data_IF_543629352339
#
_entry.id   IF_543629352339
#
_cell.length_a   1.000
_cell.length_b   1.000
_cell.length_c   1.000
_cell.angle_alpha   90.00
_cell.angle_beta   90.00
_cell.angle_gamma   90.00
#
_symmetry.space_group_name_H-M   'P 1'
#
loop_
_entity.id
_entity.type
_entity.pdbx_description
1 polymer ?
#
# COMPACT_ATOMS: atom_id res chain seq x y z
N UNK A 1 -5.87 -10.18 -3.81
CA UNK A 1 -5.16 -8.96 -3.13
C UNK A 1 -5.74 -9.39 -1.90
N UNK A 2 -4.92 -9.29 -0.57
CA UNK A 2 -4.76 -8.99 0.54
C UNK A 2 -4.61 -7.89 1.31
N UNK A 3 -5.46 -7.02 1.99
CA UNK A 3 -5.06 -6.07 2.87
C UNK A 3 -5.52 -5.94 3.79
N UNK A 4 -4.22 -5.45 4.91
CA UNK A 4 -4.38 -6.20 6.35
C UNK A 4 -4.02 -4.49 7.00
N UNK A 5 -4.34 -4.16 8.19
CA UNK A 5 -4.04 -2.98 8.97
C UNK A 5 -2.55 -2.93 9.77
N UNK A 6 -1.97 -1.53 9.67
CA UNK A 6 -0.21 -1.72 10.50
C UNK A 6 -0.68 -2.09 12.00
N UNK A 7 -1.65 -1.49 12.36
CA UNK A 7 -2.14 -0.74 13.75
C UNK A 7 -3.36 -2.22 14.39
N UNK A 8 -3.52 -3.47 13.24
CA UNK A 8 -4.82 -4.33 13.90
C UNK A 8 -4.00 -5.12 14.72
N UNK A 9 -4.44 -5.17 16.00
CA UNK A 9 -4.36 -5.90 17.39
C UNK A 9 -4.57 -7.13 17.55
N UNK A 10 -6.01 -7.24 17.00
CA UNK A 10 -6.76 -8.42 17.03
C UNK A 10 -6.50 -9.62 15.60
N UNK A 11 -5.78 -8.98 14.10
CA UNK A 11 -5.35 -9.78 13.44
C UNK A 11 -4.23 -9.68 12.83
N UNK A 12 -3.06 -9.49 13.98
CA UNK A 12 -1.90 -9.49 13.79
C UNK A 12 -0.90 -9.70 12.20
N UNK A 13 -0.06 -8.46 11.87
CA UNK A 13 0.69 -8.62 10.49
C UNK A 13 1.11 -9.96 10.20
N UNK A 14 1.73 -10.65 10.95
CA UNK A 14 2.10 -11.71 10.59
C UNK A 14 0.91 -13.06 10.33
N UNK A 15 -0.55 -12.92 10.61
CA UNK A 15 -1.29 -13.72 10.02
C UNK A 15 -1.67 -13.63 8.85
N UNK A 16 -1.51 -12.03 8.44
CA UNK A 16 -1.55 -11.88 6.73
C UNK A 16 -0.68 -12.18 6.13
N UNK A 17 0.72 -12.07 6.41
CA UNK A 17 1.93 -12.63 5.75
C UNK A 17 2.05 -14.23 5.96
N UNK A 18 1.38 -15.02 6.81
CA UNK A 18 1.58 -16.43 6.65
C UNK A 18 0.55 -17.39 5.29
N UNK A 19 -0.48 -16.41 5.17
CA UNK A 19 -1.16 -16.49 4.00
C UNK A 19 -0.95 -16.38 2.89
N UNK A 20 -0.11 -14.47 2.95
CA UNK A 20 0.52 -14.09 1.82
C UNK A 20 1.39 -15.25 0.88
N UNK A 21 2.34 -15.89 1.98
CA UNK A 21 3.08 -17.10 1.89
C UNK A 21 2.60 -18.09 0.88
N UNK A 22 1.68 -18.22 2.05
CA UNK A 22 0.93 -19.66 1.32
C UNK A 22 0.56 -19.59 0.05
N UNK A 23 -0.42 -18.70 -0.05
CA UNK A 23 -0.90 -18.85 -1.43
C UNK A 23 0.09 -18.74 -2.61
N UNK A 24 1.15 -17.53 -2.26
CA UNK A 24 2.35 -17.72 -3.15
C UNK A 24 3.24 -18.53 -3.68
N UNK A 25 3.15 -19.66 -1.83
CA UNK A 25 3.70 -20.84 -2.44
C UNK A 25 3.11 -22.12 -3.18
N UNK A 26 1.36 -21.70 -3.34
CA UNK A 26 0.99 -22.63 -4.27
C UNK A 26 0.51 -21.83 -5.19
N UNK A 27 1.07 -20.75 -6.16
CA UNK A 27 1.47 -20.64 -7.34
C UNK A 27 -0.01 -19.37 -7.36
N UNK A 28 -0.60 -19.12 -6.71
CA UNK A 28 -2.13 -18.20 -6.84
C UNK A 28 -1.61 -16.65 -6.94
N UNK A 29 -1.72 -16.47 -7.62
CA UNK A 29 -2.07 -15.02 -7.56
C UNK A 29 -1.99 -13.94 -6.63
N UNK A 30 -1.05 -13.35 -5.92
CA UNK A 30 -1.27 -13.03 -4.84
C UNK A 30 -0.78 -11.56 -4.97
N UNK A 31 -1.13 -10.24 -4.04
CA UNK A 31 -0.54 -9.30 -3.70
C UNK A 31 -1.21 -8.87 -2.04
N UNK A 32 -0.03 -8.13 -2.04
CA UNK A 32 -0.45 -7.73 0.00
C UNK A 32 -0.41 -6.65 0.44
N UNK A 33 -1.24 -5.52 0.63
CA UNK A 33 -1.07 -4.55 0.85
C UNK A 33 -1.33 -4.20 2.81
N UNK A 34 -0.19 -3.26 3.12
CA UNK A 34 -1.04 -2.47 4.14
C UNK A 34 -0.95 -1.40 4.47
N UNK A 35 -2.02 -1.01 5.06
CA UNK A 35 -2.62 0.34 5.72
C UNK A 35 -2.52 0.92 7.03
N UNK A 36 -2.88 2.23 7.20
CA UNK A 36 -2.31 2.36 8.48
C UNK A 36 -3.42 2.25 9.73
N UNK A 37 -4.82 1.52 8.98
CA UNK A 37 -5.92 1.27 10.07
C UNK A 37 -5.57 -0.22 10.95
N UNK A 38 -6.51 -0.31 11.34
CA UNK A 38 -6.41 -1.76 12.23
C UNK A 38 -7.86 -2.11 13.03
N UNK A 39 -8.34 -3.25 12.92
CA UNK A 39 -9.33 -3.77 12.99
C UNK A 39 -10.05 -3.16 14.78
N UNK A 40 -9.66 -3.09 15.46
CA UNK A 40 -9.41 -2.23 16.93
C UNK A 40 -8.64 -0.66 16.81
N UNK A 41 -8.29 -0.38 16.27
CA UNK A 41 -7.77 0.81 15.68
C UNK A 41 -8.09 1.78 15.64
N UNK A 42 -8.30 3.28 16.86
CA UNK A 42 -8.95 4.37 17.11
C UNK A 42 -8.30 5.57 16.08
N UNK A 43 -6.84 4.68 15.74
CA UNK A 43 -5.77 5.76 14.88
C UNK A 43 -6.62 6.13 13.34
N UNK A 44 -6.43 7.65 13.49
CA UNK A 44 -6.99 8.07 12.26
C UNK A 44 -6.50 7.18 10.65
N UNK A 45 -7.33 7.27 9.88
CA UNK A 45 -7.10 6.62 8.69
C UNK A 45 -6.41 8.01 8.07
N UNK A 46 -5.39 7.61 7.21
CA UNK A 46 -3.68 8.31 6.32
C UNK A 46 -5.17 9.07 5.23
N UNK A 47 -4.24 10.15 5.25
CA UNK A 47 -5.61 11.31 4.13
C UNK A 47 -5.29 10.79 3.10
N UNK A 48 -6.61 10.74 2.44
CA UNK A 48 -6.54 10.03 1.25
C UNK A 48 -6.53 8.23 0.88
N UNK A 49 -6.14 7.40 2.11
CA UNK A 49 -6.03 6.22 1.83
C UNK A 49 -7.19 5.58 1.87
N UNK A 50 -8.19 5.54 2.87
CA UNK A 50 -9.91 5.33 2.90
C UNK A 50 -10.42 5.84 3.88
N UNK A 51 -11.89 6.31 2.76
CA UNK A 51 -12.37 6.99 3.47
C UNK A 51 -13.84 6.31 3.57
N UNK A 52 -13.64 5.85 4.94
CA UNK A 52 -14.75 5.20 5.49
C UNK A 52 -16.37 5.00 5.30
N UNK A 53 -16.75 6.66 5.53
CA UNK A 53 -18.05 6.40 5.19
C UNK A 53 -18.52 7.04 3.95
N UNK A 54 -18.00 6.54 2.96
CA UNK A 54 -18.28 7.15 1.87
C UNK A 54 -17.05 6.84 0.36
N UNK A 55 -16.43 5.77 0.46
CA UNK A 55 -15.28 5.35 0.07
C UNK A 55 -15.53 5.22 -2.05
N UNK A 56 -14.61 6.29 -1.84
CA UNK A 56 -14.28 6.60 -3.46
C UNK A 56 -13.09 5.60 -4.25
N UNK A 57 -13.84 5.13 -5.01
CA UNK A 57 -12.72 4.08 -6.19
C UNK A 57 -12.38 4.58 -7.35
N UNK A 58 -11.98 5.99 -7.04
CA UNK A 58 -11.40 7.04 -7.90
C UNK A 58 -10.36 7.99 -7.46
N UNK A 59 -10.63 7.75 -6.15
CA UNK A 59 -9.40 9.23 -5.29
C UNK A 59 -9.05 8.22 -4.59
N UNK A 60 -9.71 7.38 -3.35
CA UNK A 60 -9.09 6.36 -2.17
C UNK A 60 -8.30 5.32 -2.55
N UNK A 61 -6.84 5.61 -1.91
CA UNK A 61 -5.94 4.71 -2.78
C UNK A 61 -6.33 3.48 -2.66
N UNK A 62 -6.53 2.96 -1.37
CA UNK A 62 -7.41 1.41 -1.58
C UNK A 62 -8.13 0.99 -2.41
N UNK A 63 -9.56 1.94 -2.71
CA UNK A 63 -10.45 1.42 -3.32
C UNK A 63 -10.13 1.75 -4.89
N UNK A 64 -9.41 2.27 -5.30
CA UNK A 64 -8.68 2.63 -6.81
C UNK A 64 -7.99 1.20 -6.66
N UNK A 65 -7.40 0.96 -5.69
CA UNK A 65 -6.02 -0.24 -6.07
C UNK A 65 -7.03 -1.73 -6.35
N UNK A 66 -8.22 -2.09 -5.37
CA UNK A 66 -9.43 -3.07 -5.58
C UNK A 66 -9.98 -3.16 -7.23
N UNK A 67 -10.11 -1.59 -6.99
CA UNK A 67 -11.08 -1.20 -8.85
C UNK A 67 -9.76 -2.03 -9.93
N UNK A 68 -8.69 -1.57 -9.95
CA UNK A 68 -7.75 -1.84 -10.89
C UNK A 68 -7.47 -3.55 -10.69
N UNK A 69 -7.14 -3.89 -9.46
CA UNK A 69 -7.35 -5.28 -9.23
C UNK A 69 -8.56 -5.93 -9.97
N UNK A 70 -9.73 -6.21 -9.90
CA UNK A 70 -10.50 -6.32 -10.48
C UNK A 70 -11.33 -5.63 -11.98
N UNK A 71 -10.37 -5.26 -12.44
CA UNK A 71 -10.15 -4.67 -13.78
C UNK A 71 -9.56 -5.69 -14.90
N UNK A 72 -8.08 -5.86 -14.09
CA UNK A 72 -7.11 -6.63 -14.87
C UNK A 72 -7.33 -8.16 -14.71
N UNK A 73 -8.50 -8.94 -13.07
CA UNK A 73 -8.35 -10.09 -13.32
C UNK A 73 -9.64 -11.02 -13.69
N UNK A 74 -10.71 -9.75 -13.47
CA UNK A 74 -12.58 -10.29 -13.45
C UNK A 74 -12.60 -9.63 -15.24
N UNK A 75 -12.41 -8.47 -15.48
CA UNK A 75 -12.18 -7.67 -17.06
C UNK A 75 -11.72 -8.24 -17.93
N UNK A 76 -10.14 -8.94 -17.65
CA UNK A 76 -8.93 -8.57 -18.76
C UNK A 76 -8.60 -7.23 -18.90
N UNK A 77 -8.91 -6.56 -18.18
CA UNK A 77 -8.46 -4.97 -18.48
C UNK A 77 -7.07 -4.68 -18.68
N UNK A 78 -6.79 -2.89 -18.73
CA UNK A 78 -5.30 -3.25 -19.06
C UNK A 78 -5.29 -2.32 -17.65
N UNK A 79 -5.39 -2.29 -16.78
CA UNK A 79 -5.17 -1.58 -15.68
C UNK A 79 -4.32 -2.56 -14.91
N UNK A 80 -2.97 -2.02 -14.69
CA UNK A 80 -2.02 -2.38 -13.93
C UNK A 80 -2.36 -2.18 -11.79
N UNK A 81 -2.01 -3.55 -11.71
CA UNK A 81 -2.59 -4.02 -10.12
C UNK A 81 -1.59 -3.09 -9.22
N UNK A 82 -0.56 -2.51 -9.69
CA UNK A 82 0.29 -2.04 -8.76
C UNK A 82 1.60 -3.32 -8.41
N UNK A 83 2.68 -2.59 -7.45
CA UNK A 83 3.27 -3.42 -7.07
C UNK A 83 2.45 -4.69 -6.15
N UNK A 84 3.77 -5.53 -5.68
CA UNK A 84 3.50 -6.92 -5.10
C UNK A 84 3.32 -6.95 -3.37
N UNK A 85 3.49 -5.91 -3.32
CA UNK A 85 3.44 -5.49 -1.49
C UNK A 85 3.99 -4.00 -1.77
N UNK A 86 3.11 -3.16 -0.70
CA UNK A 86 2.53 -1.91 -0.47
C UNK A 86 2.60 -1.94 0.87
N UNK A 87 2.77 -0.97 1.57
CA UNK A 87 3.02 -0.72 2.90
C UNK A 87 2.21 0.83 3.44
N UNK A 88 1.78 1.35 4.33
CA UNK A 88 1.66 2.71 4.49
C UNK A 88 3.05 3.51 5.37
N UNK A 89 3.35 4.81 4.83
CA UNK A 89 4.41 5.42 5.51
C UNK A 89 3.89 6.55 6.40
N UNK A 90 3.80 6.64 7.63
CA UNK A 90 3.42 7.62 8.04
C UNK A 90 4.40 8.64 8.20
N UNK A 91 5.11 8.76 8.54
CA UNK A 91 6.35 9.32 8.12
C UNK A 91 6.80 10.07 6.71
N UNK A 92 5.93 10.04 6.25
CA UNK A 92 6.18 10.58 4.50
C UNK A 92 4.54 11.55 4.72
N UNK A 93 4.80 12.67 3.73
CA UNK A 93 3.76 13.50 3.46
C UNK A 93 2.97 12.86 2.24
N UNK A 94 2.13 12.77 2.53
CA UNK A 94 1.00 11.91 1.29
C UNK A 94 -0.30 12.71 0.87
N UNK A 95 -0.12 13.19 -0.58
CA UNK A 95 -1.08 13.80 -0.67
C UNK A 95 -2.46 13.41 -1.49
N UNK A 96 -2.77 12.01 -0.73
CA UNK A 96 -4.03 11.60 -0.79
C UNK A 96 -4.27 10.86 -2.43
N UNK A 97 -2.97 10.60 -3.39
CA UNK A 97 -3.70 10.18 -4.84
C UNK A 97 -3.73 8.64 -4.90
N UNK A 98 -3.99 8.23 -6.00
CA UNK A 98 -4.01 6.80 -6.25
C UNK A 98 -3.09 6.63 -7.96
N UNK A 99 -2.18 7.34 -8.18
CA UNK A 99 -0.73 8.22 -9.18
C UNK A 99 -0.34 7.39 -8.57
N UNK A 100 0.40 6.38 -9.67
CA UNK A 100 1.96 5.81 -9.11
C UNK A 100 2.68 6.82 -9.01
N UNK A 101 3.22 6.91 -8.01
CA UNK A 101 4.97 7.66 -7.27
C UNK A 101 5.60 7.72 -8.91
N UNK A 102 5.84 8.66 -9.21
CA UNK A 102 6.68 9.22 -10.38
C UNK A 102 8.02 8.82 -9.80
N UNK A 103 9.10 7.70 -10.21
CA UNK A 103 10.09 7.48 -9.60
C UNK A 103 11.44 8.39 -9.91
N UNK A 104 12.76 8.35 -8.48
CA UNK A 104 13.88 8.32 -9.02
C UNK A 104 14.89 8.23 -7.04
N UNK A 105 15.16 6.99 -7.58
CA UNK A 105 16.69 6.63 -6.83
C UNK A 105 16.82 5.00 -7.35
N UNK A 106 17.93 4.37 -7.17
CA UNK A 106 18.64 2.89 -7.41
C UNK A 106 18.54 2.78 -6.07
N UNK A 107 18.27 1.46 -5.71
CA UNK A 107 18.37 0.59 -4.52
C UNK A 107 20.10 0.40 -4.26
N UNK A 108 20.66 0.92 -3.56
CA UNK A 108 21.56 0.55 -3.07
C UNK A 108 21.39 -0.53 -1.70
N UNK A 109 21.14 -1.78 -2.10
CA UNK A 109 21.34 -3.15 -0.91
C UNK A 109 20.42 -3.12 -0.30
N UNK A 110 19.14 -4.15 -0.65
CA UNK A 110 19.17 -5.73 0.08
C UNK A 110 18.45 -6.28 -1.53
N UNK A 111 18.95 -7.66 -1.21
CA UNK A 111 18.74 -8.98 -2.26
C UNK A 111 17.23 -8.78 -2.39
N UNK A 112 16.82 -8.70 -3.93
CA UNK A 112 15.47 -8.29 -4.61
C UNK A 112 14.93 -9.91 -4.39
N UNK A 113 12.92 -9.58 -4.08
CA UNK A 113 12.45 -8.95 -5.31
C UNK A 113 11.74 -8.05 -4.92
N UNK A 114 11.50 -6.88 -5.65
CA UNK A 114 10.93 -5.82 -6.30
C UNK A 114 9.84 -5.26 -5.07
N UNK A 115 10.36 -4.10 -3.92
CA UNK A 115 9.85 -3.51 -3.31
C UNK A 115 9.47 -2.43 -3.96
N UNK A 116 8.24 -1.52 -4.68
CA UNK A 116 7.95 -0.42 -4.75
C UNK A 116 7.39 0.75 -3.55
N UNK A 117 8.27 1.88 -3.97
CA UNK A 117 7.89 2.90 -2.55
C UNK A 117 7.26 4.00 -3.24
N UNK A 118 5.80 4.34 -2.24
CA UNK A 118 5.68 5.54 -2.38
C UNK A 118 6.48 7.14 -2.14
N UNK A 119 6.64 7.88 -2.99
CA UNK A 119 7.40 9.34 -2.90
C UNK A 119 6.70 10.32 -3.92
N UNK A 120 6.78 11.07 -3.00
CA UNK A 120 6.64 12.47 -3.28
C UNK A 120 7.78 13.83 -2.92
N UNK A 121 8.33 14.40 -4.23
CA UNK A 121 9.11 15.43 -4.30
C UNK A 121 9.88 16.10 -2.89
N UNK A 122 11.05 16.90 -3.16
CA UNK A 122 12.26 16.89 -2.10
C UNK A 122 12.03 18.31 -1.64
N UNK A 123 12.15 18.35 -0.34
CA UNK A 123 12.45 19.88 0.12
C UNK A 123 13.41 19.24 1.09
N UNK A 124 14.37 20.06 0.89
CA UNK A 124 15.84 20.07 1.85
C UNK A 124 15.25 19.90 3.54
N UNK A 125 16.11 19.30 3.96
CA UNK A 125 15.75 19.19 5.45
C UNK A 125 16.03 20.47 6.14
N UNK A 126 15.85 20.86 7.32
CA UNK A 126 16.26 21.96 8.04
C UNK A 126 17.02 21.98 8.53
N UNK A 127 18.37 22.50 8.48
CA UNK A 127 19.73 22.82 8.77
C UNK A 127 19.11 22.53 10.49
N UNK A 128 19.42 21.68 11.50
CA UNK A 128 19.16 21.36 13.01
C UNK A 128 20.89 21.66 13.57
N UNK A 129 21.25 23.39 13.83
CA UNK A 129 22.11 23.82 14.68
C UNK A 129 22.27 22.98 15.62
N UNK A 130 23.47 22.71 16.12
CA UNK A 130 23.54 22.35 17.36
C UNK A 130 24.03 24.03 18.22
#
# INVERSE_FOLDING_TARGET
MLVQGEHDSLFPLNQAVATYQALKRLGTPVKMMWISHGHDSTSMDAPGELTKSNPSFTTDYVMVRFAYWFDHYLKGGPKNTGPEFEYMRDWVAFAGSAAPPTAAHPPTQWRTPSTYIWRAAEHSPPTRTL
#
